data_IF_438641047493
#
_entry.id   IF_438641047493
#
_cell.length_a   1.000
_cell.length_b   1.000
_cell.length_c   1.000
_cell.angle_alpha   90.00
_cell.angle_beta   90.00
_cell.angle_gamma   90.00
#
_symmetry.space_group_name_H-M   'P 1'
#
loop_
_entity.id
_entity.type
_entity.pdbx_description
1 polymer ?
#
# COMPACT_ATOMS: atom_id res chain seq x y z
N UNK A 1 -5.21 -9.72 8.98
CA UNK A 1 -5.82 -8.02 9.91
C UNK A 1 -6.11 -7.10 9.23
N UNK A 2 -6.90 -6.36 9.07
CA UNK A 2 -7.73 -5.38 7.73
C UNK A 2 -6.99 -3.78 8.07
N UNK A 3 -6.24 -3.02 7.87
CA UNK A 3 -5.64 -1.95 8.18
C UNK A 3 -6.30 -0.92 7.33
N UNK A 4 -6.55 0.22 7.52
CA UNK A 4 -7.54 1.31 6.67
C UNK A 4 -7.01 2.60 7.52
N UNK A 5 -6.60 3.17 6.40
CA UNK A 5 -6.59 4.84 6.50
C UNK A 5 -7.46 5.45 5.95
N UNK A 6 -8.19 6.35 5.91
CA UNK A 6 -9.19 7.33 5.30
C UNK A 6 -8.53 8.40 4.69
N UNK A 7 -8.78 8.92 3.18
CA UNK A 7 -8.14 10.18 2.85
C UNK A 7 -9.36 10.86 3.13
N UNK A 8 -9.30 12.30 3.50
CA UNK A 8 -10.10 13.55 3.70
C UNK A 8 -10.71 13.91 2.46
N UNK A 9 -10.00 13.61 1.46
CA UNK A 9 -10.05 14.98 0.11
C UNK A 9 -10.89 14.18 -0.90
N UNK A 10 -10.91 13.40 -1.11
CA UNK A 10 -11.23 12.13 -2.08
C UNK A 10 -12.49 11.21 -1.68
N UNK A 11 -12.70 10.68 -0.60
CA UNK A 11 -13.90 10.22 0.18
C UNK A 11 -13.19 8.42 -0.05
N UNK A 12 -12.43 8.22 -0.32
CA UNK A 12 -12.01 6.75 -0.79
C UNK A 12 -11.07 6.83 0.68
N UNK A 13 -10.39 5.37 0.33
CA UNK A 13 -9.81 4.85 1.73
C UNK A 13 -8.52 4.50 0.87
N UNK A 14 -7.20 4.25 1.80
CA UNK A 14 -6.30 3.35 1.33
C UNK A 14 -6.88 2.09 2.62
N UNK A 15 -5.99 0.76 1.79
CA UNK A 15 -6.60 -0.71 2.45
C UNK A 15 -5.56 -1.47 2.17
N UNK A 16 -4.73 -1.87 3.49
CA UNK A 16 -3.96 -3.10 3.89
C UNK A 16 -4.90 -4.23 4.39
N UNK A 17 -5.38 -4.83 2.81
CA UNK A 17 -5.34 -6.39 3.26
C UNK A 17 -4.50 -7.28 3.93
N UNK A 18 -4.83 -8.31 4.33
CA UNK A 18 -4.30 -9.33 4.76
C UNK A 18 -3.73 -10.41 3.18
N UNK A 19 -2.45 -10.22 3.77
CA UNK A 19 -1.37 -11.05 1.75
C UNK A 19 -1.99 -12.56 1.92
N UNK A 20 -2.61 -13.05 2.39
CA UNK A 20 -3.07 -14.39 2.78
C UNK A 20 -4.07 -14.42 2.17
N UNK A 21 -4.99 -13.83 2.14
CA UNK A 21 -6.18 -13.41 0.92
C UNK A 21 -6.02 -12.71 -0.35
N UNK A 22 -4.74 -12.48 -0.61
CA UNK A 22 -4.31 -11.67 -2.22
C UNK A 22 -3.23 -12.86 -2.37
N UNK A 23 -3.90 -13.49 -4.11
CA UNK A 23 -2.99 -14.33 -4.67
C UNK A 23 -1.73 -13.99 -5.25
N UNK A 24 -1.83 -12.45 -5.68
CA UNK A 24 -0.98 -12.04 -6.40
C UNK A 24 0.15 -11.05 -5.71
N UNK A 25 0.32 -10.83 -4.13
CA UNK A 25 1.07 -10.32 -3.05
C UNK A 25 0.69 -8.59 -2.93
N UNK A 26 -0.42 -8.86 -4.00
CA UNK A 26 -0.33 -6.71 -3.94
C UNK A 26 -1.55 -6.65 -2.88
N UNK A 27 -1.00 -6.68 -1.70
CA UNK A 27 -2.38 -6.75 -0.66
C UNK A 27 -2.48 -4.82 -0.09
N UNK A 28 -1.67 -4.05 -0.60
CA UNK A 28 -2.19 -2.39 -0.70
C UNK A 28 -3.00 -2.33 -1.71
N UNK A 29 -4.19 -1.23 -1.34
CA UNK A 29 -5.14 -0.87 -2.54
C UNK A 29 -5.74 0.33 -1.94
N UNK A 30 -5.72 1.34 -3.24
CA UNK A 30 -6.71 2.88 -3.10
C UNK A 30 -7.79 2.40 -3.53
N UNK A 31 -8.90 2.54 -3.07
CA UNK A 31 -10.19 2.37 -3.09
C UNK A 31 -11.24 3.70 -2.52
N UNK A 32 -12.08 3.90 -3.98
CA UNK A 32 -13.40 4.94 -3.78
C UNK A 32 -14.03 4.68 -2.85
N UNK A 33 -15.07 5.47 -2.82
CA UNK A 33 -16.38 5.71 -1.76
C UNK A 33 -16.89 4.94 -2.09
N UNK A 34 -16.76 3.91 -3.15
CA UNK A 34 -18.30 2.70 -3.35
C UNK A 34 -17.14 1.41 -2.98
N UNK A 35 -16.37 1.69 -2.82
CA UNK A 35 -15.09 -0.12 -2.76
C UNK A 35 -14.76 -0.56 -3.91
N UNK A 36 -14.48 0.26 -5.19
CA UNK A 36 -14.10 0.01 -6.51
C UNK A 36 -12.76 0.29 -6.34
N UNK A 37 -11.81 -0.47 -6.94
CA UNK A 37 -10.01 -0.33 -6.62
C UNK A 37 -9.95 0.59 -7.92
N UNK A 38 -9.24 1.73 -7.18
CA UNK A 38 -8.31 2.74 -8.10
C UNK A 38 -6.90 2.35 -8.66
N UNK A 39 -6.42 2.05 -7.63
CA UNK A 39 -5.15 1.47 -8.04
C UNK A 39 -4.44 0.40 -6.77
N UNK A 40 -3.90 -0.65 -6.71
CA UNK A 40 -3.07 -1.65 -6.44
C UNK A 40 -1.38 -1.24 -6.26
N UNK A 41 -1.03 -1.35 -5.10
CA UNK A 41 0.90 -1.22 -5.32
C UNK A 41 1.13 -2.27 -5.21
N UNK A 42 2.55 -2.35 -6.15
CA UNK A 42 3.26 -3.90 -6.45
C UNK A 42 4.55 -3.59 -5.53
N UNK A 43 4.84 -4.70 -4.21
CA UNK A 43 6.36 -4.30 -3.54
C UNK A 43 7.14 -5.08 -4.88
N UNK A 44 8.62 -4.36 -4.18
CA UNK A 44 9.37 -4.13 -5.33
C UNK A 44 10.27 -5.91 -5.60
N UNK A 45 9.57 -6.39 -4.34
CA UNK A 45 9.93 -7.90 -4.47
C UNK A 45 9.05 -8.88 -4.72
N UNK A 46 8.38 -8.69 -6.20
CA UNK A 46 7.01 -9.87 -6.64
C UNK A 46 7.73 -10.10 -7.54
N UNK A 47 7.38 -11.76 -7.52
CA UNK A 47 6.35 -12.25 -6.31
C UNK A 47 6.89 -12.64 -5.01
N UNK A 48 6.15 -13.27 -4.51
CA UNK A 48 7.12 -13.34 -2.85
C UNK A 48 7.44 -12.35 -1.47
N UNK A 49 6.38 -10.83 -1.76
CA UNK A 49 6.85 -9.96 -1.11
C UNK A 49 5.37 -9.19 -0.63
N UNK A 50 4.93 -8.81 0.24
CA UNK A 50 4.01 -7.67 0.95
C UNK A 50 4.17 -6.61 1.39
N UNK A 51 3.19 -5.83 1.43
CA UNK A 51 3.22 -4.59 2.59
C UNK A 51 2.87 -5.16 4.00
N UNK A 52 3.20 -4.99 5.22
CA UNK A 52 3.59 -4.94 6.32
C UNK A 52 2.73 -4.09 7.79
N UNK A 53 2.92 -2.90 7.14
CA UNK A 53 3.01 -1.66 7.75
C UNK A 53 2.64 -0.22 6.66
N UNK A 54 1.77 0.66 6.98
CA UNK A 54 1.69 1.94 6.48
C UNK A 54 1.64 2.91 7.44
N UNK A 55 2.03 3.93 6.83
CA UNK A 55 2.14 5.22 7.28
C UNK A 55 1.59 6.01 7.05
N UNK A 56 0.66 7.54 6.91
CA UNK A 56 0.29 8.55 5.65
C UNK A 56 1.25 9.22 6.25
N UNK A 57 1.99 10.11 5.24
CA UNK A 57 3.66 11.43 5.89
C UNK A 57 3.31 12.41 4.28
N UNK A 58 2.24 13.53 4.98
CA UNK A 58 1.62 14.16 3.86
C UNK A 58 0.33 13.57 2.82
N UNK A 59 1.41 13.98 1.60
CA UNK A 59 0.47 13.48 0.21
C UNK A 59 0.79 11.64 -0.05
N UNK A 60 2.05 11.35 0.42
CA UNK A 60 2.60 9.92 0.24
C UNK A 60 2.55 9.33 1.41
N UNK A 61 2.27 7.75 1.45
CA UNK A 61 2.47 6.62 1.88
C UNK A 61 3.73 6.35 2.25
N UNK A 62 4.12 6.14 3.20
CA UNK A 62 5.16 5.10 4.36
C UNK A 62 4.94 3.71 3.97
N UNK A 63 5.85 2.67 3.30
CA UNK A 63 5.39 1.50 3.40
C UNK A 63 6.33 0.92 3.67
N UNK A 64 5.96 -0.79 4.41
CA UNK A 64 7.00 -1.02 4.79
C UNK A 64 7.15 -2.58 4.23
N UNK A 65 7.78 -3.26 3.86
CA UNK A 65 7.44 -4.64 2.87
C UNK A 65 7.94 -6.06 3.66
N UNK A 66 7.74 -6.96 3.10
CA UNK A 66 8.24 -8.12 3.79
C UNK A 66 9.54 -9.02 3.48
N UNK A 67 10.39 -8.15 2.23
CA UNK A 67 11.22 -8.30 2.50
C UNK A 67 11.98 -7.32 2.16
N UNK A 68 11.91 -6.36 3.45
CA UNK A 68 12.74 -5.37 4.06
C UNK A 68 13.38 -4.25 3.83
N UNK A 69 12.22 -3.47 2.94
CA UNK A 69 12.26 -2.36 2.24
C UNK A 69 11.23 -1.44 3.06
N UNK A 70 11.72 0.16 3.09
CA UNK A 70 10.72 1.06 3.33
C UNK A 70 10.81 2.31 1.99
N UNK A 71 9.27 2.23 1.48
CA UNK A 71 8.93 2.78 0.26
C UNK A 71 7.85 3.64 0.62
N UNK A 72 8.42 4.60 -0.50
CA UNK A 72 6.93 5.95 -0.58
C UNK A 72 6.02 5.46 -1.46
N UNK A 73 4.71 5.76 -1.31
CA UNK A 73 3.48 5.38 -2.47
C UNK A 73 2.84 6.65 -2.52
N UNK A 74 2.77 7.20 -3.95
CA UNK A 74 2.00 8.37 -4.60
C UNK A 74 0.62 8.06 -4.18
N UNK A 75 -0.32 9.11 -2.97
CA UNK A 75 -1.55 8.75 -2.60
C UNK A 75 -2.35 8.49 -4.19
N UNK A 76 -2.41 9.30 -4.90
CA UNK A 76 -3.14 9.40 -5.89
C UNK A 76 -2.85 8.19 -6.94
N UNK A 77 -1.72 7.84 -7.66
CA UNK A 77 -1.68 6.81 -8.25
C UNK A 77 -0.80 5.39 -8.11
N UNK A 78 -0.60 5.46 -7.00
CA UNK A 78 0.03 4.57 -6.08
C UNK A 78 1.59 4.18 -6.79
N UNK A 79 2.46 5.31 -7.62
CA UNK A 79 3.68 5.20 -7.72
C UNK A 79 4.44 5.15 -6.64
N UNK A 80 4.77 4.08 -6.91
CA UNK A 80 6.37 3.26 -5.66
C UNK A 80 7.11 4.00 -6.12
N UNK A 81 8.52 4.59 -5.22
CA UNK A 81 9.86 4.54 -4.67
C UNK A 81 10.04 3.82 -3.39
N UNK A 82 11.72 3.33 -3.94
CA UNK A 82 12.23 2.59 -2.75
C UNK A 82 12.92 3.67 -2.33
N UNK A 83 13.11 3.64 -1.24
CA UNK A 83 13.95 4.61 -0.17
C UNK A 83 15.07 4.19 0.70
N UNK A 84 14.57 2.92 1.52
CA UNK A 84 16.06 1.90 1.69
C UNK A 84 15.78 0.50 2.23
N UNK A 85 17.02 0.03 1.98
CA UNK A 85 16.69 -1.35 2.89
C UNK A 85 16.55 -1.30 4.31
N UNK A 86 15.64 -2.09 5.42
CA UNK A 86 16.17 -1.69 6.28
C UNK A 86 16.13 -3.18 7.53
N UNK A 87 16.54 -4.23 6.44
CA UNK A 87 17.00 -5.19 7.81
C UNK A 87 18.24 -5.63 8.06
#
# INVERSE_FOLDING_TARGET
MLRQVSIPEDGGAIVLLDWMEVPDGCNLVRIDEVGEILWKAIPPRNPGDCFTQLRRDGDVLKAYTYSGYLVSIGIDDGTLTVLEFTK
#
